data_IF_953693714119
#
_entry.id   IF_953693714119
#
_cell.length_a   1.000
_cell.length_b   1.000
_cell.length_c   1.000
_cell.angle_alpha   90.00
_cell.angle_beta   90.00
_cell.angle_gamma   90.00
#
_symmetry.space_group_name_H-M   'P 1'
#
loop_
_entity.id
_entity.type
_entity.pdbx_description
1 polymer ?
#
# COMPACT_ATOMS: atom_id res chain seq x y z
N UNK A 1 -6.43 2.96 -14.04
CA UNK A 1 -6.03 1.11 -13.38
C UNK A 1 -7.37 1.10 -12.38
N UNK A 2 -8.21 1.86 -11.96
CA UNK A 2 -9.31 1.44 -11.41
C UNK A 2 -10.51 0.87 -12.19
N UNK A 3 -10.71 1.05 -13.47
CA UNK A 3 -11.85 0.64 -13.88
C UNK A 3 -11.55 -1.16 -14.27
N UNK A 4 -10.51 -1.17 -14.77
CA UNK A 4 -9.79 -3.13 -15.03
C UNK A 4 -10.36 -3.81 -13.91
N UNK A 5 -9.46 -3.11 -12.64
CA UNK A 5 -9.39 -3.98 -10.96
C UNK A 5 -10.83 -3.83 -10.82
N UNK A 6 -11.75 -2.68 -10.85
CA UNK A 6 -12.89 -3.27 -10.50
C UNK A 6 -13.62 -3.78 -11.19
N UNK A 7 -13.57 -4.38 -12.53
CA UNK A 7 -14.23 -5.32 -12.95
C UNK A 7 -13.44 -6.11 -12.83
N UNK A 8 -12.31 -7.04 -12.50
CA UNK A 8 -11.42 -7.74 -12.15
C UNK A 8 -12.32 -8.22 -10.48
N UNK A 9 -12.26 -7.45 -9.93
CA UNK A 9 -12.83 -7.62 -8.62
C UNK A 9 -14.63 -8.05 -8.51
N UNK A 10 -15.03 -7.21 -9.20
CA UNK A 10 -16.68 -7.55 -9.56
C UNK A 10 -16.84 -8.97 -9.98
N UNK A 11 -16.19 -9.67 -11.14
CA UNK A 11 -16.24 -10.40 -11.49
C UNK A 11 -15.72 -11.85 -10.72
N UNK A 12 -14.93 -11.92 -9.97
CA UNK A 12 -14.18 -12.75 -8.97
C UNK A 12 -15.32 -12.78 -7.54
N UNK A 13 -15.93 -11.87 -7.10
CA UNK A 13 -16.98 -11.55 -6.29
C UNK A 13 -17.84 -12.84 -6.60
N UNK A 14 -18.91 -12.62 -7.98
CA UNK A 14 -19.95 -13.24 -7.99
C UNK A 14 -19.28 -14.71 -8.50
N UNK A 15 -18.22 -14.84 -8.71
CA UNK A 15 -17.72 -16.49 -9.09
C UNK A 15 -17.61 -16.85 -7.92
N UNK A 16 -17.49 -16.06 -6.33
CA UNK A 16 -17.07 -16.73 -5.25
C UNK A 16 -18.61 -16.65 -4.65
N UNK A 17 -19.49 -15.79 -4.96
CA UNK A 17 -21.48 -16.08 -4.61
C UNK A 17 -21.92 -17.59 -5.18
N UNK A 18 -21.29 -17.29 -6.62
CA UNK A 18 -22.40 -18.68 -7.60
C UNK A 18 -21.74 -20.19 -6.82
N UNK A 19 -20.36 -20.24 -6.69
CA UNK A 19 -19.93 -21.08 -5.79
C UNK A 19 -20.31 -21.07 -4.28
N UNK A 20 -20.14 -20.35 -3.67
CA UNK A 20 -20.87 -20.30 -2.41
C UNK A 20 -22.96 -20.99 -2.50
N UNK A 21 -23.30 -21.00 -3.50
CA UNK A 21 -25.08 -20.91 -3.74
C UNK A 21 -24.99 -22.49 -4.18
N UNK A 22 -23.90 -22.56 -5.04
CA UNK A 22 -23.39 -24.46 -5.55
C UNK A 22 -23.48 -25.44 -3.81
N UNK A 23 -22.36 -24.88 -3.32
CA UNK A 23 -22.10 -25.57 -2.31
C UNK A 23 -23.40 -25.79 -1.23
N UNK A 24 -24.13 -24.90 -0.87
CA UNK A 24 -25.42 -24.69 -0.23
C UNK A 24 -26.33 -25.66 -0.87
N UNK A 25 -26.52 -25.64 -1.96
CA UNK A 25 -27.59 -26.58 -2.64
C UNK A 25 -27.28 -27.74 -2.79
N UNK A 26 -25.75 -28.20 -2.56
CA UNK A 26 -25.44 -29.87 -2.50
C UNK A 26 -25.14 -29.71 -1.08
N UNK A 27 -25.16 -29.21 -0.31
CA UNK A 27 -25.36 -29.56 1.30
C UNK A 27 -26.62 -29.90 1.99
N UNK A 28 -27.68 -29.15 1.15
CA UNK A 28 -29.48 -29.05 1.16
C UNK A 28 -29.75 -30.82 0.87
N UNK A 29 -29.43 -30.98 -0.49
CA UNK A 29 -29.76 -32.30 -1.23
C UNK A 29 -29.08 -32.99 -0.30
N UNK A 30 -28.10 -33.11 -0.02
CA UNK A 30 -27.52 -33.81 0.91
C UNK A 30 -27.80 -34.53 2.22
N UNK A 31 -28.42 -33.51 2.51
CA UNK A 31 -29.48 -33.35 4.26
C UNK A 31 -30.65 -34.14 3.54
N UNK A 32 -31.46 -34.05 2.60
CA UNK A 32 -32.81 -34.32 2.01
C UNK A 32 -32.53 -36.06 1.71
N UNK A 33 -31.51 -36.12 0.66
CA UNK A 33 -30.99 -37.42 0.72
C UNK A 33 -30.64 -38.67 2.07
N UNK A 34 -29.91 -37.91 3.03
CA UNK A 34 -29.86 -38.28 4.27
C UNK A 34 -31.06 -39.00 5.08
N UNK A 35 -32.20 -37.98 4.60
CA UNK A 35 -33.46 -37.91 5.58
C UNK A 35 -34.38 -39.02 4.47
N UNK A 36 -34.13 -38.72 3.42
CA UNK A 36 -34.63 -39.91 2.49
C UNK A 36 -34.47 -41.15 3.20
N UNK A 37 -32.96 -41.65 3.22
CA UNK A 37 -32.13 -43.09 3.48
C UNK A 37 -32.80 -43.01 4.26
N UNK A 38 -33.03 -42.58 5.84
CA UNK A 38 -33.47 -42.88 7.02
C UNK A 38 -34.42 -43.34 7.41
N UNK A 39 -35.67 -42.66 6.20
CA UNK A 39 -37.25 -43.02 6.15
C UNK A 39 -37.23 -44.09 5.41
N UNK A 40 -36.56 -44.39 4.56
CA UNK A 40 -36.75 -45.91 3.72
C UNK A 40 -35.95 -46.96 4.39
N UNK A 41 -34.80 -46.95 5.40
CA UNK A 41 -34.63 -47.67 6.46
C UNK A 41 -35.88 -48.04 7.82
N UNK A 42 -35.94 -47.34 8.15
CA UNK A 42 -37.54 -47.38 8.87
C UNK A 42 -38.64 -48.10 8.36
N UNK A 43 -38.88 -47.59 7.40
CA UNK A 43 -39.82 -48.47 6.54
C UNK A 43 -39.57 -50.10 6.44
N UNK A 44 -38.56 -49.77 5.99
CA UNK A 44 -37.80 -51.76 5.97
C UNK A 44 -37.45 -52.02 7.22
N UNK A 45 -37.15 -51.49 8.00
CA UNK A 45 -36.94 -52.50 9.39
C UNK A 45 -38.50 -52.47 10.11
N UNK A 46 -39.63 -51.38 9.64
CA UNK A 46 -40.68 -51.33 10.45
C UNK A 46 -41.87 -52.80 9.58
N UNK A 47 -41.66 -52.73 8.30
CA UNK A 47 -42.12 -54.32 7.52
C UNK A 47 -41.68 -55.49 7.83
N UNK A 48 -40.25 -55.40 8.35
CA UNK A 48 -39.21 -57.21 8.15
C UNK A 48 -39.90 -57.22 9.62
N UNK A 49 -39.91 -56.16 10.34
CA UNK A 49 -40.51 -56.43 12.11
C UNK A 49 -42.20 -56.92 12.12
N UNK A 50 -43.06 -56.51 11.22
CA UNK A 50 -44.33 -56.88 11.09
C UNK A 50 -45.33 -55.93 11.73
N UNK A 51 -44.54 -54.52 12.12
CA UNK A 51 -45.08 -53.38 12.76
C UNK A 51 -45.96 -52.96 12.05
N UNK A 52 -45.38 -52.23 10.32
CA UNK A 52 -46.40 -51.91 9.80
C UNK A 52 -46.20 -52.63 8.58
N UNK A 53 -47.71 -52.56 7.57
CA UNK A 53 -47.17 -52.89 6.36
C UNK A 53 -47.07 -52.15 5.03
N UNK A 54 -46.06 -52.21 4.37
CA UNK A 54 -45.53 -51.21 3.72
C UNK A 54 -46.24 -51.73 2.18
N UNK A 55 -46.90 -50.67 1.40
CA UNK A 55 -46.48 -51.49 -0.10
C UNK A 55 -45.92 -51.37 -0.85
N UNK A 56 -45.31 -52.82 -2.05
CA UNK A 56 -44.33 -52.34 -2.57
C UNK A 56 -43.96 -50.65 -3.71
N UNK A 57 -45.22 -50.22 -3.46
CA UNK A 57 -45.49 -49.13 -4.43
C UNK A 57 -44.94 -47.66 -3.87
N UNK A 58 -45.29 -48.19 -2.23
CA UNK A 58 -44.73 -47.07 -1.40
C UNK A 58 -42.87 -46.96 -1.24
N UNK A 59 -42.50 -48.37 -1.20
CA UNK A 59 -40.79 -48.74 -1.73
C UNK A 59 -40.06 -47.84 -2.50
N UNK A 60 -41.32 -48.23 -3.80
CA UNK A 60 -40.72 -48.04 -5.05
C UNK A 60 -40.57 -46.37 -5.40
N UNK A 61 -42.02 -45.55 -4.68
CA UNK A 61 -41.44 -44.42 -4.84
C UNK A 61 -40.55 -43.52 -3.42
N UNK A 62 -40.42 -44.61 -2.76
CA UNK A 62 -39.37 -43.78 -1.48
C UNK A 62 -37.96 -43.98 -2.26
N UNK A 63 -37.85 -45.08 -3.08
CA UNK A 63 -36.30 -45.36 -3.80
C UNK A 63 -36.34 -44.49 -4.84
N UNK A 64 -37.34 -44.23 -5.66
CA UNK A 64 -37.75 -42.92 -6.47
C UNK A 64 -36.98 -41.32 -6.11
N UNK A 65 -37.62 -41.59 -5.38
CA UNK A 65 -36.89 -40.18 -4.40
C UNK A 65 -35.91 -39.87 -4.11
N UNK A 66 -35.21 -40.68 -3.74
CA UNK A 66 -33.53 -41.13 -3.60
C UNK A 66 -32.92 -41.07 -4.78
N UNK A 67 -33.79 -41.66 -6.00
CA UNK A 67 -32.75 -41.85 -6.90
C UNK A 67 -32.94 -40.10 -7.74
N UNK A 68 -33.97 -39.57 -7.88
CA UNK A 68 -33.85 -38.45 -7.95
C UNK A 68 -33.14 -37.27 -7.37
N UNK A 69 -33.22 -37.48 -5.92
CA UNK A 69 -32.23 -36.27 -5.12
C UNK A 69 -30.19 -36.84 -5.71
N UNK A 70 -30.37 -38.05 -5.59
CA UNK A 70 -29.11 -38.68 -6.43
C UNK A 70 -28.55 -37.75 -7.66
N UNK A 71 -29.24 -37.93 -8.36
CA UNK A 71 -29.46 -37.20 -9.73
C UNK A 71 -29.02 -35.53 -9.41
N UNK A 72 -30.25 -34.83 -9.03
CA UNK A 72 -30.02 -33.44 -8.61
C UNK A 72 -28.40 -32.92 -7.60
N UNK A 73 -28.01 -33.99 -6.80
CA UNK A 73 -26.65 -33.83 -6.37
C UNK A 73 -25.94 -33.88 -7.48
N UNK A 74 -25.68 -34.50 -8.15
CA UNK A 74 -24.78 -35.30 -9.27
C UNK A 74 -25.29 -33.75 -10.19
N UNK A 75 -26.03 -33.27 -10.79
CA UNK A 75 -26.55 -32.12 -11.62
C UNK A 75 -25.52 -30.96 -11.17
N UNK A 76 -25.72 -30.47 -9.62
CA UNK A 76 -25.40 -29.03 -8.64
C UNK A 76 -23.32 -29.59 -8.92
N UNK A 77 -23.30 -31.15 -8.69
CA UNK A 77 -21.48 -30.87 -9.01
C UNK A 77 -21.34 -30.69 -10.33
N UNK A 78 -21.93 -30.78 -11.26
CA UNK A 78 -21.75 -31.48 -12.89
C UNK A 78 -21.30 -29.59 -13.20
N UNK A 79 -22.61 -28.69 -12.46
CA UNK A 79 -22.57 -27.08 -13.04
C UNK A 79 -21.23 -26.35 -11.79
N UNK A 80 -21.28 -27.34 -10.83
CA UNK A 80 -20.05 -26.30 -9.96
C UNK A 80 -18.46 -26.74 -10.65
N UNK A 81 -18.49 -27.44 -11.25
CA UNK A 81 -17.00 -27.98 -12.02
C UNK A 81 -17.11 -26.76 -13.15
N UNK A 82 -18.21 -27.06 -14.11
CA UNK A 82 -18.46 -26.56 -14.97
C UNK A 82 -18.27 -24.47 -14.53
N UNK A 83 -17.98 -24.10 -13.45
CA UNK A 83 -17.92 -22.74 -13.13
C UNK A 83 -16.78 -22.51 -12.70
N UNK A 84 -15.74 -23.81 -12.07
CA UNK A 84 -14.21 -23.69 -11.84
C UNK A 84 -13.83 -23.54 -13.30
N UNK A 85 -13.87 -24.21 -14.32
CA UNK A 85 -13.53 -24.18 -15.45
C UNK A 85 -13.81 -22.59 -15.64
N UNK A 86 -14.84 -22.23 -16.08
CA UNK A 86 -14.74 -20.93 -16.74
C UNK A 86 -14.05 -19.98 -16.02
N UNK A 87 -13.73 -20.05 -14.58
CA UNK A 87 -13.42 -19.26 -13.73
C UNK A 87 -11.74 -19.29 -14.10
N UNK A 88 -11.21 -20.03 -14.93
CA UNK A 88 -9.48 -20.16 -15.42
C UNK A 88 -9.72 -19.02 -16.75
N UNK A 89 -10.76 -19.37 -17.30
CA UNK A 89 -10.99 -18.79 -19.00
C UNK A 89 -11.33 -17.34 -18.79
N UNK A 90 -12.13 -17.19 -17.63
CA UNK A 90 -12.49 -15.51 -17.51
C UNK A 90 -11.98 -14.62 -16.35
N UNK A 91 -11.44 -15.31 -15.57
CA UNK A 91 -10.43 -14.36 -14.70
C UNK A 91 -9.22 -14.22 -15.25
N UNK A 92 -8.56 -15.34 -15.78
CA UNK A 92 -7.66 -15.07 -16.27
C UNK A 92 -7.13 -13.54 -17.32
N UNK A 93 -7.63 -13.98 -18.18
CA UNK A 93 -7.53 -12.10 -19.09
C UNK A 93 -7.46 -11.21 -18.44
N UNK A 94 -8.91 -11.04 -17.22
CA UNK A 94 -9.00 -9.65 -16.81
C UNK A 94 -7.99 -9.78 -15.27
N UNK A 95 -7.40 -10.62 -14.98
CA UNK A 95 -5.70 -10.66 -14.30
C UNK A 95 -4.53 -10.18 -14.83
N UNK A 96 -4.55 -10.56 -16.55
CA UNK A 96 -3.34 -10.31 -17.28
C UNK A 96 -3.78 -8.44 -17.18
N UNK A 97 -4.54 -7.83 -17.74
CA UNK A 97 -5.06 -6.73 -18.04
C UNK A 97 -4.61 -6.28 -16.74
N UNK A 98 -4.92 -6.49 -15.15
CA UNK A 98 -4.75 -6.04 -14.28
C UNK A 98 -3.07 -5.49 -14.26
N UNK A 99 -2.56 -6.97 -14.64
CA UNK A 99 -1.02 -7.00 -13.96
C UNK A 99 -0.17 -6.05 -15.09
N UNK A 100 -0.86 -5.74 -16.48
CA UNK A 100 0.02 -4.93 -17.38
C UNK A 100 -0.61 -3.32 -17.41
N UNK A 101 -1.64 -2.90 -16.60
CA UNK A 101 -2.05 -2.04 -16.41
C UNK A 101 -1.62 -1.72 -14.90
N UNK A 102 -0.94 -2.31 -13.58
CA UNK A 102 -0.17 -2.17 -13.01
C UNK A 102 1.58 -1.38 -13.05
N UNK A 103 2.30 -2.51 -14.62
CA UNK A 103 3.38 -2.41 -14.98
C UNK A 103 3.67 -0.83 -15.28
N UNK A 104 2.25 -0.41 -16.45
CA UNK A 104 2.36 0.62 -17.47
C UNK A 104 2.85 1.95 -15.92
N UNK A 105 1.49 1.84 -14.73
CA UNK A 105 1.65 2.72 -13.92
C UNK A 105 2.66 3.06 -13.23
N UNK A 106 3.23 2.01 -12.61
CA UNK A 106 4.74 1.95 -11.97
C UNK A 106 5.77 2.28 -13.12
N UNK A 107 5.69 2.24 -14.10
CA UNK A 107 6.71 2.93 -15.28
C UNK A 107 6.62 4.52 -15.31
N UNK A 108 5.54 4.76 -15.34
CA UNK A 108 4.88 6.08 -15.19
C UNK A 108 5.14 6.87 -14.10
N UNK A 109 4.67 5.85 -13.12
CA UNK A 109 5.29 6.64 -11.90
C UNK A 109 6.73 7.22 -11.76
N UNK A 110 7.65 6.21 -12.18
CA UNK A 110 9.40 5.85 -11.96
C UNK A 110 9.76 6.57 -13.05
N UNK A 111 9.32 7.20 -13.91
CA UNK A 111 9.46 8.22 -15.23
C UNK A 111 8.85 9.88 -14.40
N UNK A 112 7.83 10.02 -14.00
CA UNK A 112 7.36 11.36 -13.50
C UNK A 112 8.31 11.66 -11.97
N UNK A 113 9.10 10.67 -11.32
CA UNK A 113 10.37 11.09 -10.76
C UNK A 113 10.95 11.09 -10.96
N UNK A 114 11.67 10.37 -11.98
CA UNK A 114 12.79 11.16 -12.66
C UNK A 114 12.78 12.23 -13.16
N UNK A 115 11.92 12.74 -13.92
CA UNK A 115 11.48 13.99 -14.29
C UNK A 115 11.47 15.05 -13.09
N UNK A 116 10.98 14.91 -11.83
CA UNK A 116 10.83 15.68 -10.97
C UNK A 116 12.52 15.56 -10.18
N UNK A 117 13.46 14.88 -10.35
CA UNK A 117 14.53 14.63 -9.89
C UNK A 117 15.71 15.77 -10.89
N UNK A 118 15.43 15.56 -12.26
CA UNK A 118 16.04 16.33 -13.24
C UNK A 118 15.52 17.64 -12.67
N UNK A 119 14.56 17.75 -12.74
CA UNK A 119 13.67 19.47 -12.22
C UNK A 119 14.81 19.72 -10.87
N UNK A 120 15.12 18.90 -9.98
CA UNK A 120 15.22 19.47 -8.65
C UNK A 120 16.62 19.96 -8.64
N UNK A 121 17.58 18.88 -9.42
CA UNK A 121 19.24 19.14 -9.82
C UNK A 121 19.23 20.81 -9.65
N UNK A 122 18.93 21.92 -10.36
CA UNK A 122 19.45 23.42 -10.76
C UNK A 122 19.22 23.64 -9.71
N UNK A 123 18.32 23.66 -8.21
CA UNK A 123 17.77 23.81 -7.47
C UNK A 123 19.21 23.74 -6.29
N UNK A 124 19.49 22.14 -6.21
CA UNK A 124 20.41 22.14 -5.50
C UNK A 124 21.75 22.57 -6.00
N UNK A 125 21.99 22.69 -7.11
CA UNK A 125 22.98 23.07 -7.28
C UNK A 125 23.52 24.73 -6.83
N UNK A 126 22.40 25.85 -7.20
CA UNK A 126 21.93 27.28 -6.78
C UNK A 126 22.05 27.44 -4.88
N UNK A 127 21.39 26.44 -4.46
CA UNK A 127 21.60 26.75 -2.60
C UNK A 127 23.07 26.00 -2.55
N UNK A 128 23.90 25.10 -3.21
CA UNK A 128 25.42 25.17 -2.95
C UNK A 128 26.33 26.11 -3.18
N UNK A 129 25.69 26.80 -4.53
CA UNK A 129 26.75 28.17 -4.53
C UNK A 129 26.04 29.15 -3.66
N UNK A 130 25.16 29.46 -3.71
CA UNK A 130 24.63 30.60 -2.61
C UNK A 130 25.71 30.02 -0.76
N UNK A 131 25.49 29.05 -0.18
CA UNK A 131 25.58 28.84 0.14
C UNK A 131 27.43 28.86 0.55
N UNK A 132 28.07 28.23 -0.60
CA UNK A 132 29.26 29.06 -0.62
C UNK A 132 29.71 30.29 -0.97
N UNK A 133 29.24 30.99 -1.23
CA UNK A 133 29.30 32.62 -1.38
C UNK A 133 29.31 33.48 -0.22
N UNK A 134 28.09 32.77 0.96
CA UNK A 134 28.01 32.97 2.35
C UNK A 134 29.22 32.50 2.95
N UNK A 135 29.71 31.41 2.53
CA UNK A 135 30.98 30.67 3.67
C UNK A 135 32.38 32.08 3.13
N UNK A 136 32.43 32.44 1.64
CA UNK A 136 33.38 33.28 1.43
C UNK A 136 33.83 34.29 1.88
N UNK A 137 32.35 35.10 2.41
CA UNK A 137 31.64 36.14 2.86
C UNK A 137 32.13 36.28 4.34
N UNK A 138 31.92 35.28 4.84
CA UNK A 138 32.24 35.39 6.41
C UNK A 138 33.70 35.23 6.50
N UNK A 139 34.26 34.25 5.61
CA UNK A 139 35.71 34.21 5.49
C UNK A 139 36.84 35.92 5.69
N UNK A 140 36.14 36.51 4.38
CA UNK A 140 36.27 37.60 4.62
C UNK A 140 36.07 38.94 5.50
N UNK A 141 35.03 38.36 6.42
CA UNK A 141 34.65 39.17 7.70
C UNK A 141 35.37 39.46 8.91
N UNK A 142 35.48 37.93 8.62
CA UNK A 142 36.21 37.49 9.82
C UNK A 142 37.60 37.95 9.81
N UNK A 143 38.69 37.88 8.37
CA UNK A 143 39.41 38.15 8.18
C UNK A 143 40.05 39.82 8.63
N UNK A 144 39.35 40.23 8.12
CA UNK A 144 38.96 41.91 8.20
C UNK A 144 38.76 42.15 9.97
N UNK A 145 38.36 41.39 10.67
CA UNK A 145 38.06 41.65 11.85
C UNK A 145 39.59 41.81 12.58
N UNK A 146 39.80 40.53 11.96
CA UNK A 146 41.59 39.93 12.43
C UNK A 146 42.36 41.27 11.99
N UNK A 147 42.50 41.84 11.06
CA UNK A 147 43.07 42.84 10.62
C UNK A 147 43.28 44.17 11.58
N UNK A 148 41.80 44.07 11.76
CA UNK A 148 41.63 45.57 12.15
C UNK A 148 42.22 45.61 13.87
N UNK A 149 41.86 44.18 14.05
CA UNK A 149 42.09 43.82 15.67
C UNK A 149 43.94 44.02 15.41
N UNK A 150 44.33 43.99 14.62
CA UNK A 150 45.87 43.76 14.57
C UNK A 150 46.46 45.36 14.26
N UNK A 151 45.55 45.93 13.92
CA UNK A 151 46.33 47.47 13.25
C UNK A 151 45.63 47.90 14.89
N UNK A 152 44.64 48.07 15.76
CA UNK A 152 44.71 48.68 16.90
C UNK A 152 45.66 47.86 17.68
N UNK A 153 46.60 46.58 17.79
CA UNK A 153 47.01 46.05 18.97
C UNK A 153 48.51 47.16 18.57
N UNK A 154 48.59 47.37 17.10
CA UNK A 154 49.80 48.33 16.53
C UNK A 154 50.01 49.67 17.31
N UNK A 155 47.94 50.35 16.77
CA UNK A 155 48.04 51.62 16.84
C UNK A 155 48.11 52.06 18.70
N UNK A 156 47.84 51.16 19.59
CA UNK A 156 48.12 51.81 21.18
C UNK A 156 46.50 51.26 21.95
N UNK A 157 46.57 51.02 22.95
CA UNK A 157 45.68 50.85 23.93
C UNK A 157 44.60 51.64 23.83
N UNK A 158 44.32 52.91 23.33
CA UNK A 158 43.11 53.89 23.42
C UNK A 158 42.41 53.46 21.63
N UNK A 159 43.08 52.45 21.20
CA UNK A 159 42.30 52.55 19.44
C UNK A 159 41.18 50.97 20.43
N UNK A 160 41.72 49.99 21.28
CA UNK A 160 40.95 48.98 21.22
C UNK A 160 39.76 49.20 21.82
N UNK A 161 39.61 49.95 23.32
CA UNK A 161 38.08 50.26 23.71
C UNK A 161 37.32 50.52 22.65
N UNK A 162 37.62 51.38 21.31
CA UNK A 162 36.67 52.08 20.47
C UNK A 162 36.22 50.62 19.42
N UNK A 163 37.02 50.10 19.26
CA UNK A 163 37.04 48.55 18.20
C UNK A 163 36.37 47.70 18.72
N UNK A 164 36.50 47.24 20.60
CA UNK A 164 35.94 46.01 21.02
C UNK A 164 34.15 47.40 21.16
N UNK A 165 34.06 47.94 21.36
CA UNK A 165 32.57 48.50 21.18
C UNK A 165 31.49 48.42 19.60
N UNK A 166 32.25 49.18 18.50
CA UNK A 166 31.95 48.37 17.14
C UNK A 166 32.05 47.09 16.91
N UNK A 167 32.80 46.03 16.96
CA UNK A 167 32.48 44.44 16.74
C UNK A 167 31.43 43.97 17.96
N UNK A 168 30.91 44.72 19.33
CA UNK A 168 30.00 43.85 20.06
C UNK A 168 28.62 43.60 18.72
N UNK A 169 28.15 44.08 17.86
CA UNK A 169 27.19 43.99 17.25
C UNK A 169 27.37 42.75 15.91
N UNK A 170 28.63 42.16 16.17
CA UNK A 170 28.43 41.23 15.65
C UNK A 170 27.97 39.97 16.26
N UNK A 171 27.26 39.11 15.75
CA UNK A 171 26.09 37.86 16.28
C UNK A 171 27.40 36.49 16.54
N UNK A 172 27.56 36.34 17.88
CA UNK A 172 28.01 35.07 18.80
C UNK A 172 27.51 33.87 17.61
N UNK A 173 26.02 33.79 17.87
CA UNK A 173 25.26 32.91 17.26
C UNK A 173 25.19 32.60 15.87
N UNK A 174 26.07 32.47 15.01
CA UNK A 174 26.05 32.44 13.54
C UNK A 174 26.54 30.66 13.65
N UNK A 175 26.19 29.56 14.06
CA UNK A 175 26.09 28.17 13.87
C UNK A 175 25.75 27.94 12.57
N UNK A 176 26.96 28.19 11.83
CA UNK A 176 26.67 27.42 10.17
C UNK A 176 27.09 25.88 10.13
N UNK A 177 26.87 25.40 9.03
CA UNK A 177 26.57 23.88 8.42
C UNK A 177 28.04 23.37 8.61
N UNK A 178 27.95 22.08 8.65
CA UNK A 178 29.47 21.22 8.88
C UNK A 178 29.22 21.10 7.37
N UNK A 179 30.16 21.16 6.77
CA UNK A 179 30.26 20.48 5.19
C UNK A 179 30.14 19.04 5.07
N UNK A 180 30.23 18.23 6.21
CA UNK A 180 30.39 16.84 6.09
C UNK A 180 28.97 16.54 6.34
N UNK A 181 28.07 16.80 7.12
CA UNK A 181 26.62 17.07 7.33
C UNK A 181 25.79 17.10 6.15
N UNK A 182 26.40 18.00 5.43
CA UNK A 182 26.08 18.54 3.95
C UNK A 182 26.19 16.81 3.19
N UNK A 183 27.16 16.84 3.38
CA UNK A 183 28.13 15.62 2.29
C UNK A 183 27.52 14.44 2.33
N UNK A 184 26.94 14.21 3.87
CA UNK A 184 26.44 12.97 4.52
C UNK A 184 24.54 13.06 4.15
N UNK A 185 23.86 14.34 4.51
CA UNK A 185 23.02 14.60 3.99
C UNK A 185 22.18 14.34 2.18
N UNK A 186 23.03 14.71 1.05
CA UNK A 186 23.53 14.33 0.02
C UNK A 186 23.40 12.78 -0.38
N UNK A 187 24.52 12.39 0.69
CA UNK A 187 24.64 10.55 -0.11
C UNK A 187 23.88 10.05 0.68
N UNK A 188 23.03 10.10 1.86
CA UNK A 188 21.72 9.56 2.68
C UNK A 188 20.08 10.21 2.52
N UNK A 189 20.26 11.17 1.95
CA UNK A 189 19.01 11.72 1.69
C UNK A 189 18.61 12.01 3.11
N UNK A 190 18.81 11.47 4.00
CA UNK A 190 17.96 12.87 5.18
C UNK A 190 18.72 13.62 5.76
N UNK A 191 17.76 14.25 6.22
CA UNK A 191 18.01 15.69 7.10
C UNK A 191 18.91 16.09 8.46
N UNK A 192 19.93 16.39 8.71
CA UNK A 192 20.88 16.33 9.71
C UNK A 192 19.81 16.72 11.02
N UNK A 193 20.00 15.95 12.32
CA UNK A 193 19.70 15.93 13.43
C UNK A 193 18.80 17.20 13.79
N UNK A 194 19.45 18.63 14.07
CA UNK A 194 19.46 20.28 14.08
C UNK A 194 18.10 20.83 13.26
N UNK A 195 17.81 19.88 11.90
CA UNK A 195 16.97 20.45 11.31
C UNK A 195 15.50 19.42 11.29
N UNK A 196 15.44 18.49 11.61
CA UNK A 196 14.35 17.85 11.93
C UNK A 196 13.17 18.16 12.57
N UNK A 197 13.34 19.33 13.77
CA UNK A 197 12.19 20.01 14.44
C UNK A 197 11.73 20.89 13.55
N UNK A 198 12.33 21.64 12.21
CA UNK A 198 11.71 22.58 11.56
C UNK A 198 11.17 21.95 10.60
N UNK A 199 10.65 20.47 10.07
CA UNK A 199 10.01 19.31 9.49
C UNK A 199 8.47 19.69 9.93
N UNK A 200 8.73 19.47 11.28
CA UNK A 200 7.36 19.03 12.07
C UNK A 200 6.45 20.35 12.37
N UNK A 201 7.00 21.17 12.15
CA UNK A 201 5.80 22.71 12.42
C UNK A 201 4.76 22.22 11.29
N UNK A 202 3.67 21.80 11.40
CA UNK A 202 2.43 21.85 10.18
C UNK A 202 2.52 22.90 8.92
N UNK A 203 2.29 22.96 8.48
CA UNK A 203 2.17 23.88 7.13
C UNK A 203 0.98 24.70 7.84
N UNK A 204 1.25 26.20 7.97
CA UNK A 204 0.38 26.73 8.26
C UNK A 204 -0.91 27.18 7.55
N UNK A 205 -1.78 26.77 7.62
CA UNK A 205 -3.11 27.44 6.76
C UNK A 205 -3.63 28.65 6.68
N UNK A 206 -2.86 29.11 4.96
CA UNK A 206 -3.04 30.11 4.54
C UNK A 206 -4.33 30.66 4.69
N UNK A 207 -5.33 30.77 5.34
CA UNK A 207 -7.01 31.23 5.22
C UNK A 207 -6.87 32.29 3.84
N UNK A 208 -7.80 31.92 2.97
CA UNK A 208 -8.21 32.91 2.35
C UNK A 208 -7.49 33.25 1.36
#
# INVERSE_FOLDING_TARGET
MTKQFEQFKAAAADFKARQARYETQADEIRREIAKAKRTYAEMTEADVAGKAAYTTTQFTAARQKLSTLEGELAAVHDRSNQLQERRGTELAPLLSEVRRGRVDVEQRIREQIKELIEQGQPFVKQLFELATQAANLRHEAIRDVYDQREAVRIAGESEMSRLSIENSNVPDDIHFFDPQELIESYRTGEMPERFRDVSAAEPTSVNS
#
